data_IF_995568772622
#
_entry.id   IF_995568772622
#
_cell.length_a   1.000
_cell.length_b   1.000
_cell.length_c   1.000
_cell.angle_alpha   90.00
_cell.angle_beta   90.00
_cell.angle_gamma   90.00
#
_symmetry.space_group_name_H-M   'P 1'
#
loop_
_entity.id
_entity.type
_entity.pdbx_description
1 polymer ?
#
# COMPACT_ATOMS: atom_id res chain seq x y z
N UNK A 1 -21.69 -18.61 2.69
CA UNK A 1 -20.83 -17.90 3.21
C UNK A 1 -20.50 -17.52 1.56
N UNK A 2 -20.21 -16.18 1.32
CA UNK A 2 -19.79 -16.00 0.17
C UNK A 2 -18.26 -15.64 0.12
N UNK A 3 -17.81 -16.14 -0.87
CA UNK A 3 -15.93 -16.08 -0.51
C UNK A 3 -15.48 -14.88 -0.51
N UNK A 4 -14.69 -14.14 0.53
CA UNK A 4 -13.46 -13.33 1.07
C UNK A 4 -12.24 -13.19 -0.20
N UNK A 5 -12.30 -11.51 -1.11
CA UNK A 5 -10.72 -11.49 -0.71
C UNK A 5 -9.63 -11.48 0.12
N UNK A 6 -8.80 -11.98 0.18
CA UNK A 6 -8.23 -12.26 1.21
C UNK A 6 -6.96 -10.43 0.89
N UNK A 7 -6.33 -9.75 1.37
CA UNK A 7 -5.90 -8.90 1.10
C UNK A 7 -5.13 -8.48 2.87
N UNK A 8 -3.78 -8.62 2.17
CA UNK A 8 -2.39 -7.76 2.76
C UNK A 8 -2.67 -6.34 2.43
N UNK A 9 -2.52 -5.50 3.40
CA UNK A 9 -3.23 -4.32 3.45
C UNK A 9 -1.28 -3.27 4.34
N UNK A 10 -0.33 -3.55 3.50
CA UNK A 10 0.55 -2.86 3.96
C UNK A 10 0.38 -0.90 3.86
N UNK A 11 1.21 -0.81 5.35
CA UNK A 11 1.31 0.82 5.02
C UNK A 11 2.24 1.23 6.34
N UNK A 12 2.30 2.08 6.40
CA UNK A 12 3.29 3.11 7.11
C UNK A 12 3.77 4.04 6.79
N UNK A 13 4.84 5.11 6.98
CA UNK A 13 5.21 6.54 7.09
C UNK A 13 6.26 6.38 5.61
N UNK A 14 6.43 7.49 5.14
CA UNK A 14 6.99 7.73 3.82
C UNK A 14 8.45 7.23 4.35
N UNK A 15 9.38 6.59 3.11
CA UNK A 15 10.57 6.11 3.41
C UNK A 15 11.12 5.20 4.28
N UNK A 16 10.37 4.44 5.05
CA UNK A 16 9.70 2.80 5.66
C UNK A 16 10.03 1.90 5.07
N UNK A 17 9.91 2.02 3.31
CA UNK A 17 10.42 0.78 2.51
C UNK A 17 9.12 -0.57 2.51
N UNK A 18 7.74 0.72 2.06
CA UNK A 18 6.79 -0.59 1.91
C UNK A 18 7.06 -0.85 0.41
N UNK A 19 7.58 0.05 -0.75
CA UNK A 19 7.48 -0.79 -1.92
C UNK A 19 8.51 -2.13 -2.13
N UNK A 20 9.62 -1.71 -0.95
CA UNK A 20 10.78 -2.51 -1.13
C UNK A 20 10.24 -4.15 -0.36
N UNK A 21 9.97 -3.72 0.47
CA UNK A 21 8.73 -4.96 1.10
C UNK A 21 7.54 -6.06 0.07
N UNK A 22 7.23 -4.91 -0.36
CA UNK A 22 5.73 -5.52 -1.47
C UNK A 22 6.48 -6.14 -2.32
N UNK A 23 7.74 -5.66 -3.38
CA UNK A 23 8.38 -6.37 -4.19
C UNK A 23 9.12 -7.76 -4.05
N UNK A 24 9.61 -7.62 -2.43
CA UNK A 24 10.36 -8.99 -2.20
C UNK A 24 9.12 -9.81 -1.84
N UNK A 25 8.18 -10.10 -1.20
CA UNK A 25 6.98 -10.65 -0.94
C UNK A 25 6.65 -11.32 -2.64
N UNK A 26 6.16 -10.50 -3.13
CA UNK A 26 5.82 -10.94 -4.63
C UNK A 26 6.66 -11.35 -5.79
N UNK A 27 8.28 -11.36 -5.78
CA UNK A 27 9.00 -11.98 -6.25
C UNK A 27 9.35 -13.45 -5.92
N UNK A 28 9.15 -13.86 -4.29
CA UNK A 28 9.05 -15.36 -3.48
C UNK A 28 8.04 -15.50 -4.23
N UNK A 29 6.81 -15.33 -4.47
CA UNK A 29 5.85 -15.97 -5.01
C UNK A 29 5.00 -15.70 -5.93
N UNK A 30 5.18 -15.42 -6.81
CA UNK A 30 4.19 -15.10 -7.88
C UNK A 30 2.68 -15.47 -7.90
N UNK A 31 2.97 -17.11 -8.19
CA UNK A 31 1.42 -17.78 -8.05
C UNK A 31 0.73 -17.54 -6.88
N UNK A 32 0.85 -17.46 -5.19
CA UNK A 32 0.43 -17.36 -4.32
C UNK A 32 -0.40 -15.66 -4.16
N UNK A 33 0.40 -14.98 -4.71
CA UNK A 33 0.62 -13.52 -4.19
C UNK A 33 -0.07 -12.47 -5.98
N UNK A 34 -1.13 -11.65 -5.78
CA UNK A 34 -1.26 -10.84 -6.34
C UNK A 34 -1.56 -9.26 -6.48
N UNK A 35 -0.22 -8.44 -6.99
CA UNK A 35 0.12 -7.24 -7.12
C UNK A 35 -1.29 -6.29 -7.03
N UNK A 36 -2.02 -5.81 -6.00
CA UNK A 36 -2.83 -4.49 -6.62
C UNK A 36 -2.66 -3.35 -6.97
N UNK A 37 -2.70 -2.85 -8.06
CA UNK A 37 -2.43 -1.52 -8.66
C UNK A 37 -3.25 -0.61 -8.41
N UNK A 38 -2.88 0.39 -7.94
CA UNK A 38 -3.64 1.59 -7.80
C UNK A 38 -4.26 2.47 -8.95
N UNK A 39 -5.50 3.07 -8.58
CA UNK A 39 -5.96 3.64 -9.55
C UNK A 39 -5.26 6.00 -8.86
N UNK A 40 -5.11 6.32 -9.65
CA UNK A 40 -5.26 7.62 -9.82
C UNK A 40 -5.46 8.59 -10.65
N UNK A 41 -5.71 10.19 -9.90
CA UNK A 41 -5.67 11.45 -11.16
C UNK A 41 -4.91 12.24 -10.85
N UNK A 42 -3.75 11.80 -10.08
CA UNK A 42 -2.43 12.69 -10.40
C UNK A 42 -1.59 12.25 -11.70
N UNK A 43 -1.11 13.47 -12.61
CA UNK A 43 -0.41 13.42 -13.56
C UNK A 43 0.42 12.16 -13.81
N UNK A 44 1.10 11.27 -14.74
CA UNK A 44 1.89 10.34 -14.77
C UNK A 44 3.28 11.17 -14.44
N UNK A 45 4.34 10.20 -14.12
CA UNK A 45 5.73 10.80 -13.80
C UNK A 45 6.34 10.06 -15.05
N UNK A 46 7.33 10.99 -15.55
CA UNK A 46 8.52 10.19 -16.51
C UNK A 46 8.49 8.76 -16.77
N UNK A 47 8.70 8.59 -15.70
CA UNK A 47 9.57 7.21 -15.75
C UNK A 47 8.20 5.80 -15.17
N UNK A 48 7.09 6.51 -14.57
CA UNK A 48 5.74 5.90 -14.52
C UNK A 48 4.93 4.80 -15.38
N UNK A 49 4.54 3.61 -15.39
CA UNK A 49 4.29 3.02 -16.48
C UNK A 49 2.86 2.78 -16.10
N UNK A 50 1.42 2.96 -17.10
CA UNK A 50 -0.16 3.14 -17.06
C UNK A 50 -0.19 1.82 -16.62
N UNK A 51 -0.95 1.16 -16.23
CA UNK A 51 -1.23 -0.32 -15.44
C UNK A 51 0.17 -0.72 -14.93
N UNK A 52 1.10 -0.63 -14.56
CA UNK A 52 2.22 -0.92 -14.18
C UNK A 52 2.01 -0.11 -12.75
N UNK A 53 2.51 0.79 -12.18
CA UNK A 53 2.76 1.64 -11.45
C UNK A 53 1.50 2.02 -10.96
N UNK A 54 0.40 3.00 -11.74
CA UNK A 54 -0.92 3.27 -11.44
C UNK A 54 -1.68 2.77 -12.60
N UNK A 55 -3.01 2.97 -12.40
CA UNK A 55 -4.14 3.46 -13.09
C UNK A 55 -4.21 4.78 -13.29
N UNK A 56 -3.42 5.31 -14.29
CA UNK A 56 -4.01 7.14 -14.01
C UNK A 56 -4.65 7.22 -15.34
N UNK A 57 -6.02 8.14 -14.25
CA UNK A 57 -7.24 8.05 -15.32
C UNK A 57 -7.01 9.90 -15.30
N UNK A 58 -8.64 10.75 -15.73
CA UNK A 58 -8.64 11.64 -15.39
C UNK A 58 -9.48 11.63 -14.41
N UNK A 59 -10.26 13.46 -13.98
CA UNK A 59 -10.89 13.07 -12.72
C UNK A 59 -13.01 12.42 -12.52
N UNK A 60 -12.93 12.84 -14.15
CA UNK A 60 -13.95 12.37 -14.63
C UNK A 60 -14.11 10.73 -14.70
N UNK A 61 -13.48 10.21 -15.15
CA UNK A 61 -13.01 8.31 -15.29
C UNK A 61 -13.01 8.05 -13.71
N UNK A 62 -12.43 8.62 -12.78
CA UNK A 62 -12.12 8.30 -11.54
C UNK A 62 -13.18 8.47 -10.87
N UNK A 63 -14.15 9.55 -10.52
CA UNK A 63 -15.43 9.72 -10.26
C UNK A 63 -16.82 8.52 -10.76
N UNK A 64 -16.67 8.32 -11.96
CA UNK A 64 -17.70 7.30 -12.61
C UNK A 64 -17.08 5.85 -11.69
N UNK A 65 -16.33 5.96 -11.93
CA UNK A 65 -15.56 4.62 -10.90
C UNK A 65 -16.36 3.99 -9.82
N UNK A 66 -15.88 5.47 -8.91
CA UNK A 66 -16.69 5.50 -7.40
C UNK A 66 -17.91 5.56 -7.65
N UNK A 67 -19.01 6.10 -8.29
CA UNK A 67 -20.59 6.30 -8.32
C UNK A 67 -20.90 4.72 -9.00
N UNK A 68 -20.10 4.58 -9.58
CA UNK A 68 -20.58 2.85 -10.25
C UNK A 68 -19.68 1.88 -9.02
N UNK A 69 -19.66 1.76 -7.72
CA UNK A 69 -18.85 1.33 -6.87
C UNK A 69 -18.15 0.32 -7.68
N UNK A 70 -16.97 0.63 -8.31
CA UNK A 70 -16.10 -0.21 -9.29
C UNK A 70 -14.83 0.11 -8.13
N UNK A 71 -14.69 0.77 -7.54
CA UNK A 71 -13.71 0.99 -6.26
C UNK A 71 -14.35 0.42 -5.13
N UNK A 72 -12.73 -0.21 -4.14
CA UNK A 72 -13.01 -0.45 -2.82
C UNK A 72 -12.94 0.21 -1.88
N UNK A 73 -11.94 1.18 -2.20
CA UNK A 73 -11.82 2.67 -1.31
C UNK A 73 -11.41 3.17 -2.48
N UNK A 74 -11.23 4.89 -1.91
CA UNK A 74 -11.14 5.91 -2.99
C UNK A 74 -10.65 7.08 -1.74
N UNK A 75 -10.05 7.71 -1.97
CA UNK A 75 -9.32 8.68 -1.12
C UNK A 75 -8.72 9.87 -1.76
N UNK A 76 -8.35 10.95 -1.50
CA UNK A 76 -8.16 12.41 -1.55
C UNK A 76 -6.74 12.53 -0.79
N UNK A 77 -5.56 12.69 -1.67
CA UNK A 77 -4.34 13.22 -1.50
C UNK A 77 -3.69 14.37 -2.06
N UNK A 78 -3.10 15.32 -1.63
CA UNK A 78 -2.31 17.12 -2.46
C UNK A 78 -3.09 16.91 -3.33
N UNK A 79 -4.45 17.03 -3.26
CA UNK A 79 -5.61 17.96 -4.75
C UNK A 79 -6.03 16.48 -5.36
N UNK A 80 -4.87 15.09 -5.01
CA UNK A 80 -5.20 14.34 -6.50
C UNK A 80 -6.22 13.16 -5.84
N UNK A 81 -6.72 12.18 -6.58
CA UNK A 81 -7.99 11.37 -5.86
C UNK A 81 -7.03 10.20 -6.61
N UNK A 82 -6.60 8.93 -5.62
CA UNK A 82 -6.49 7.85 -5.17
C UNK A 82 -7.08 6.76 -4.66
N UNK A 83 -7.71 5.62 -5.18
CA UNK A 83 -8.08 3.97 -4.93
C UNK A 83 -7.68 3.05 -5.81
N UNK A 84 -8.30 2.03 -5.27
CA UNK A 84 -8.03 0.67 -5.87
C UNK A 84 -9.25 0.53 -6.15
N UNK A 85 -9.21 -0.52 -7.58
CA UNK A 85 -10.16 -0.79 -8.75
C UNK A 85 -10.56 -2.35 -7.69
N UNK A 86 -11.70 -2.74 -8.00
CA UNK A 86 -12.29 -3.66 -7.71
C UNK A 86 -12.06 -4.77 -8.45
N UNK A 87 -11.85 -4.82 -9.60
CA UNK A 87 -11.47 -5.69 -10.68
C UNK A 87 -9.88 -6.14 -10.21
N UNK A 88 -9.21 -5.25 -9.38
CA UNK A 88 -7.41 -5.67 -9.44
C UNK A 88 -7.66 -6.71 -8.31
N UNK A 89 -8.53 -7.13 -7.57
CA UNK A 89 -8.45 -8.30 -6.99
C UNK A 89 -8.90 -9.47 -7.44
N UNK A 90 -8.47 -10.48 -7.22
CA UNK A 90 -8.01 -12.06 -7.69
C UNK A 90 -8.94 -12.72 -6.20
N UNK A 91 -9.93 -13.94 -6.69
CA UNK A 91 -10.22 -14.23 -5.08
C UNK A 91 -9.48 -15.73 -4.99
N UNK A 92 -8.94 -16.09 -5.37
CA UNK A 92 -7.82 -17.30 -5.23
C UNK A 92 -6.29 -17.05 -5.11
N UNK A 93 -6.29 -15.58 -4.71
CA UNK A 93 -4.71 -15.34 -4.42
C UNK A 93 -4.52 -14.63 -3.34
N UNK A 94 -3.53 -14.24 -2.32
CA UNK A 94 -3.30 -13.13 -1.54
C UNK A 94 -3.28 -12.12 -2.28
N UNK A 95 -4.18 -11.24 -2.33
CA UNK A 95 -3.81 -9.75 -2.94
C UNK A 95 -3.05 -8.94 -1.78
N UNK A 96 -1.88 -7.81 -2.48
CA UNK A 96 -0.75 -7.38 -1.88
C UNK A 96 -1.13 -5.69 -2.49
N UNK A 97 -1.43 -4.97 -1.35
CA UNK A 97 -1.77 -3.56 -1.56
C UNK A 97 -0.75 -2.42 -0.58
N UNK A 98 -1.05 -1.13 -0.83
CA UNK A 98 0.21 -0.03 -0.36
C UNK A 98 -0.91 0.93 -0.27
N UNK A 99 -1.13 1.24 1.19
CA UNK A 99 -2.47 2.12 1.51
C UNK A 99 -2.07 3.13 2.16
N UNK A 100 -2.40 4.49 2.46
CA UNK A 100 -2.15 5.39 3.50
C UNK A 100 -3.31 5.08 4.81
N UNK A 101 -3.32 5.75 5.42
CA UNK A 101 -4.26 5.62 6.84
C UNK A 101 -5.48 5.43 6.34
N UNK A 102 -5.82 6.72 5.54
CA UNK A 102 -7.45 7.38 5.23
C UNK A 102 -8.15 5.85 4.43
N UNK A 103 -7.14 5.61 3.35
CA UNK A 103 -7.62 4.45 2.50
C UNK A 103 -8.06 2.79 3.94
N UNK A 104 -7.18 2.66 4.36
CA UNK A 104 -6.80 1.64 5.68
C UNK A 104 -7.94 1.39 6.20
N UNK A 105 -8.42 2.78 6.80
CA UNK A 105 -9.28 2.50 7.52
C UNK A 105 -10.80 2.94 6.78
N UNK A 106 -11.01 3.43 5.32
CA UNK A 106 -11.92 2.59 5.07
C UNK A 106 -12.23 1.58 4.75
N UNK A 107 -11.10 0.58 4.26
CA UNK A 107 -11.11 -0.92 4.38
C UNK A 107 -11.65 -1.75 5.34
N UNK A 108 -11.04 -1.19 6.25
CA UNK A 108 -11.41 -1.56 7.67
C UNK A 108 -13.19 -1.47 7.99
N UNK A 109 -13.52 -0.72 7.58
CA UNK A 109 -14.60 -0.45 8.24
C UNK A 109 -15.94 -0.55 7.08
N UNK A 110 -15.82 -1.30 5.42
CA UNK A 110 -16.44 -1.10 4.65
C UNK A 110 -16.08 -2.78 3.93
N UNK A 111 -15.38 -3.69 4.63
CA UNK A 111 -14.78 -4.88 4.51
C UNK A 111 -15.38 -6.19 4.54
N UNK A 112 -16.93 -6.08 4.05
CA UNK A 112 -18.10 -7.48 3.85
C UNK A 112 -17.58 -7.97 3.29
N UNK A 113 -16.55 -7.91 1.90
CA UNK A 113 -16.07 -8.62 0.85
C UNK A 113 -14.29 -8.92 1.23
N UNK A 114 -13.83 -8.14 2.33
CA UNK A 114 -12.43 -8.52 2.38
C UNK A 114 -11.94 -9.37 3.70
N UNK A 115 -11.17 -10.34 3.66
CA UNK A 115 -10.39 -10.36 4.77
C UNK A 115 -8.83 -9.93 4.67
N UNK A 116 -9.24 -8.72 5.82
CA UNK A 116 -7.88 -8.03 5.52
C UNK A 116 -6.84 -8.08 6.54
N UNK A 117 -5.11 -8.44 6.49
CA UNK A 117 -4.22 -8.57 7.11
C UNK A 117 -3.61 -6.87 6.97
N UNK A 118 -4.02 -5.85 8.05
CA UNK A 118 -2.91 -4.72 8.33
C UNK A 118 -1.45 -5.29 9.02
N UNK A 119 -0.69 -4.47 7.49
CA UNK A 119 0.91 -4.82 7.87
C UNK A 119 1.60 -3.53 7.56
N UNK A 120 1.70 -3.24 9.19
CA UNK A 120 2.98 -2.05 9.63
C UNK A 120 3.81 -1.70 9.60
N UNK A 121 4.50 -1.47 8.40
CA UNK A 121 6.30 -1.34 8.46
C UNK A 121 6.44 -0.02 8.42
N UNK A 122 7.26 0.09 9.56
CA UNK A 122 7.97 1.19 10.10
C UNK A 122 9.72 1.29 10.33
N UNK A 123 10.53 2.42 10.48
CA UNK A 123 11.69 2.42 10.75
C UNK A 123 12.13 3.95 10.98
N UNK A 124 13.06 4.04 11.72
CA UNK A 124 13.43 5.74 12.27
C UNK A 124 13.89 6.64 11.80
N UNK A 125 13.16 7.88 12.23
CA UNK A 125 13.40 8.98 11.32
C UNK A 125 14.52 9.15 10.83
N UNK A 126 15.23 9.23 11.57
CA UNK A 126 17.06 9.12 10.66
C UNK A 126 17.06 8.01 9.06
N UNK A 127 17.00 7.04 9.05
CA UNK A 127 16.81 6.34 7.98
C UNK A 127 16.00 6.40 7.16
N UNK A 128 14.34 6.95 7.67
CA UNK A 128 13.80 6.93 6.48
C UNK A 128 13.99 8.54 5.71
N UNK A 129 14.65 9.41 6.20
CA UNK A 129 15.31 10.55 5.95
C UNK A 129 16.09 10.43 4.73
N UNK A 130 17.43 9.44 5.06
CA UNK A 130 18.55 9.44 4.76
C UNK A 130 17.91 8.63 3.20
N UNK A 131 17.26 7.49 3.21
CA UNK A 131 16.32 7.09 2.23
C UNK A 131 15.78 7.46 1.07
N UNK A 132 15.03 8.69 1.89
CA UNK A 132 14.33 9.73 0.96
C UNK A 132 15.25 10.27 0.27
N UNK A 133 15.99 11.37 0.87
CA UNK A 133 16.65 12.17 0.16
C UNK A 133 17.76 11.63 -0.77
N UNK A 134 18.10 10.14 -0.62
CA UNK A 134 19.15 9.43 -2.02
C UNK A 134 17.91 8.54 -2.97
N UNK A 135 16.84 8.60 -2.86
CA UNK A 135 16.11 8.33 -3.93
C UNK A 135 16.01 9.21 -5.50
N UNK A 136 16.53 10.42 -5.12
CA UNK A 136 16.77 11.23 -6.52
C UNK A 136 18.68 12.23 -6.33
N UNK A 137 18.86 12.34 -7.32
CA UNK A 137 19.98 13.24 -7.73
C UNK A 137 19.77 14.54 -6.80
N UNK A 138 18.81 15.16 -7.20
CA UNK A 138 18.04 16.49 -6.77
C UNK A 138 16.86 16.37 -5.87
N UNK A 139 17.02 15.98 -4.61
CA UNK A 139 15.65 16.03 -3.60
C UNK A 139 14.88 16.95 -3.74
N UNK A 140 13.42 17.40 -3.94
CA UNK A 140 12.42 18.46 -3.24
C UNK A 140 12.30 18.02 -1.79
N UNK A 141 13.64 18.72 -1.09
CA UNK A 141 13.32 18.56 0.66
C UNK A 141 12.30 19.38 0.93
N UNK A 142 11.32 20.19 0.71
CA UNK A 142 9.98 20.82 0.95
C UNK A 142 9.20 19.83 1.01
N UNK A 143 8.94 19.38 0.04
CA UNK A 143 7.82 18.20 -0.10
C UNK A 143 8.45 16.98 0.84
N UNK A 144 9.92 16.52 1.36
CA UNK A 144 10.27 15.66 1.78
C UNK A 144 9.90 16.12 3.45
N UNK A 145 10.13 17.18 3.83
CA UNK A 145 9.74 17.93 5.22
C UNK A 145 8.29 17.52 5.08
N UNK A 146 7.49 18.23 4.48
CA UNK A 146 5.77 17.66 4.32
C UNK A 146 5.37 16.85 4.62
N UNK A 147 6.30 15.97 4.00
CA UNK A 147 5.81 14.34 4.22
C UNK A 147 5.89 13.68 5.62
N UNK A 148 7.08 14.40 6.15
CA UNK A 148 7.27 14.05 7.40
C UNK A 148 6.38 14.06 8.64
N UNK A 149 6.37 15.65 8.27
CA UNK A 149 4.96 16.35 9.33
C UNK A 149 3.75 15.89 8.81
N UNK A 150 3.36 15.34 7.80
CA UNK A 150 1.81 14.35 7.62
C UNK A 150 1.98 13.71 8.20
N UNK A 151 3.41 12.45 8.03
CA UNK A 151 3.52 11.06 8.54
C UNK A 151 3.18 11.07 9.81
N UNK A 152 3.66 12.02 10.68
CA UNK A 152 3.93 12.43 12.12
C UNK A 152 2.32 12.72 13.08
N UNK A 153 1.42 13.85 11.89
CA UNK A 153 -0.08 13.87 12.11
C UNK A 153 -0.80 12.75 11.83
N UNK A 154 -0.81 11.50 10.94
CA UNK A 154 -1.30 10.75 10.13
C UNK A 154 -1.55 8.98 11.13
N UNK A 155 -0.32 9.08 11.70
CA UNK A 155 0.11 7.53 12.86
C UNK A 155 0.20 7.51 13.77
N UNK A 156 -0.91 8.48 14.80
CA UNK A 156 -1.32 8.14 16.07
C UNK A 156 -1.94 6.53 16.37
N UNK A 157 -3.04 6.23 15.45
CA UNK A 157 -3.81 5.37 15.31
C UNK A 157 -3.29 4.51 14.79
N UNK A 158 -2.37 3.15 14.77
CA UNK A 158 -1.74 2.04 14.37
C UNK A 158 -2.72 0.47 14.79
N UNK A 159 -3.76 0.37 13.48
CA UNK A 159 -4.30 -0.72 13.60
C UNK A 159 -3.61 -1.90 12.87
N UNK A 160 -2.91 -2.44 13.27
CA UNK A 160 -1.92 -3.76 12.84
C UNK A 160 -2.25 -4.88 13.20
N UNK A 161 -2.44 -5.40 12.35
CA UNK A 161 -1.84 -7.63 13.04
C UNK A 161 -0.61 -8.01 13.26
N UNK A 162 0.00 -7.45 12.34
CA UNK A 162 2.15 -7.53 12.38
C UNK A 162 2.46 -6.28 12.34
N UNK A 163 3.46 -5.89 13.00
CA UNK A 163 4.30 -5.12 12.65
C UNK A 163 5.67 -4.99 12.63
N UNK A 164 6.54 -4.60 11.79
CA UNK A 164 8.00 -4.67 10.72
C UNK A 164 8.95 -3.67 10.67
N UNK A 165 9.79 -4.27 11.36
CA UNK A 165 10.67 -3.10 11.88
C UNK A 165 11.79 -3.45 10.26
N UNK A 166 12.03 -2.59 9.40
CA UNK A 166 12.73 -2.10 8.71
C UNK A 166 14.08 -1.03 8.68
N UNK A 167 14.51 -1.36 10.00
CA UNK A 167 15.51 -0.43 9.72
C UNK A 167 16.49 -0.73 8.87
N UNK A 168 17.09 -2.03 8.67
CA UNK A 168 18.27 -2.31 8.91
C UNK A 168 18.21 -3.31 6.83
N UNK A 169 19.15 -2.72 5.80
CA UNK A 169 19.14 -2.78 4.88
C UNK A 169 18.68 -4.42 4.82
N UNK A 170 19.21 -4.60 5.03
CA UNK A 170 20.23 -6.61 4.81
C UNK A 170 18.93 -7.63 5.45
N UNK A 171 17.49 -6.97 6.34
CA UNK A 171 16.45 -7.36 6.43
C UNK A 171 15.44 -7.80 5.83
N UNK A 172 15.42 -7.34 4.02
CA UNK A 172 14.64 -6.98 3.67
C UNK A 172 13.65 -8.36 3.42
N UNK A 173 14.30 -9.13 3.32
CA UNK A 173 14.21 -10.74 2.42
C UNK A 173 13.72 -11.40 3.80
N UNK A 174 13.69 -11.19 4.67
CA UNK A 174 13.98 -11.82 5.88
C UNK A 174 12.48 -11.37 6.46
N UNK A 175 12.52 -10.13 6.16
CA UNK A 175 10.98 -9.39 6.75
C UNK A 175 9.71 -9.90 5.75
N UNK A 176 10.19 -10.00 4.43
CA UNK A 176 9.09 -10.37 3.68
C UNK A 176 8.84 -11.62 3.85
N UNK A 177 9.78 -13.12 4.12
CA UNK A 177 9.28 -14.33 4.67
C UNK A 177 8.63 -14.36 5.88
N UNK A 178 8.81 -13.14 6.89
CA UNK A 178 8.05 -12.83 7.85
C UNK A 178 6.50 -12.86 7.68
N UNK A 179 6.54 -11.81 6.72
CA UNK A 179 4.80 -11.49 6.44
C UNK A 179 4.14 -12.88 5.62
N UNK A 180 5.56 -13.18 4.79
CA UNK A 180 4.14 -14.36 3.91
C UNK A 180 3.95 -15.73 4.83
N UNK A 181 4.91 -16.16 5.41
CA UNK A 181 4.54 -17.00 6.97
C UNK A 181 3.18 -16.44 7.62
N UNK A 182 3.34 -15.79 8.46
CA UNK A 182 2.03 -14.77 8.83
C UNK A 182 0.92 -15.16 8.31
N UNK A 183 1.01 -14.51 7.07
CA UNK A 183 -0.41 -13.98 6.17
C UNK A 183 -0.82 -15.57 5.58
N UNK A 184 0.28 -16.43 5.60
CA UNK A 184 -0.36 -17.93 5.08
C UNK A 184 -1.68 -18.62 6.15
N UNK A 185 -0.40 -18.57 7.45
CA UNK A 185 -1.37 -18.58 8.62
C UNK A 185 -2.60 -18.13 9.11
N UNK A 186 -2.56 -16.63 9.03
CA UNK A 186 -3.65 -15.56 9.21
C UNK A 186 -4.89 -16.42 8.07
N UNK A 187 -4.66 -16.44 7.15
CA UNK A 187 -5.92 -16.04 5.92
C UNK A 187 -6.38 -18.07 6.38
N UNK A 188 -5.45 -19.40 6.48
CA UNK A 188 -6.33 -20.35 6.62
C UNK A 188 -7.17 -20.39 7.50
N UNK A 189 -7.55 -19.56 8.75
CA UNK A 189 -8.29 -19.97 9.66
C UNK A 189 -8.84 -18.68 9.32
N UNK A 190 -9.56 -17.66 8.37
CA UNK A 190 -10.93 -17.09 8.03
C UNK A 190 -11.75 -17.79 6.89
#
# INVERSE_FOLDING_TARGET
MSEKFNLIAIYGPSGCGKDTIKRAILKKDKVLFNNIIGATTRPKREREINGKDYYFMDNEEFAENVLNCNMIEATSFNGWFYGTLRTSLILNKINIGIFNMEALQTLLENSEELNILPVWIFANDKERLIRTLNREKNPNCAEICRRFIADYNDYHIIHHSISVDNNEKGKVSENAEYIIQYAKNYFKHK
#
